data_IF_372837444812
#
_entry.id   IF_372837444812
#
_cell.length_a   1.000
_cell.length_b   1.000
_cell.length_c   1.000
_cell.angle_alpha   90.00
_cell.angle_beta   90.00
_cell.angle_gamma   90.00
#
_symmetry.space_group_name_H-M   'P 1'
#
loop_
_entity.id
_entity.type
_entity.pdbx_description
1 polymer ?
#
# COMPACT_ATOMS: atom_id res chain seq x y z
N UNK A 1 -25.05 39.59 18.54
CA UNK A 1 -24.19 38.71 17.85
C UNK A 1 -24.48 38.53 16.33
N UNK A 2 -23.67 39.59 15.36
CA UNK A 2 -24.12 39.60 14.08
C UNK A 2 -23.81 38.47 13.61
N UNK A 3 -24.62 38.18 12.11
CA UNK A 3 -24.87 36.93 11.43
C UNK A 3 -23.23 36.56 10.71
N UNK A 4 -22.54 36.91 10.77
CA UNK A 4 -21.08 37.03 10.15
C UNK A 4 -20.18 36.49 11.15
N UNK A 5 -20.94 36.14 12.60
CA UNK A 5 -19.52 35.22 13.47
C UNK A 5 -20.18 33.90 13.48
N UNK A 6 -21.44 34.24 13.04
CA UNK A 6 -21.63 32.24 12.93
C UNK A 6 -21.00 31.67 11.67
N UNK A 7 -21.37 32.21 10.74
CA UNK A 7 -20.64 31.66 9.21
C UNK A 7 -19.30 31.54 9.34
N UNK A 8 -18.60 32.38 10.28
CA UNK A 8 -17.22 31.94 9.88
C UNK A 8 -16.72 30.85 11.13
N UNK A 9 -17.37 30.90 11.53
CA UNK A 9 -17.26 29.43 12.86
C UNK A 9 -17.48 28.48 11.95
N UNK A 10 -18.75 27.96 11.60
CA UNK A 10 -19.26 27.31 10.80
C UNK A 10 -18.57 26.88 9.66
N UNK A 11 -17.63 27.46 9.03
CA UNK A 11 -16.62 27.34 7.99
C UNK A 11 -15.16 26.75 8.56
N UNK A 12 -15.02 27.37 10.22
CA UNK A 12 -13.89 26.58 10.34
C UNK A 12 -14.10 25.11 11.20
N UNK A 13 -15.68 24.86 11.90
CA UNK A 13 -15.82 23.53 11.89
C UNK A 13 -15.72 22.32 10.62
N UNK A 14 -16.09 23.30 9.87
CA UNK A 14 -15.90 22.18 8.08
C UNK A 14 -14.65 22.56 7.52
N UNK A 15 -13.85 22.86 8.40
CA UNK A 15 -12.59 22.86 7.78
C UNK A 15 -11.42 22.55 8.87
N UNK A 16 -11.62 22.23 9.50
CA UNK A 16 -10.99 20.88 10.21
C UNK A 16 -11.76 19.82 10.26
N UNK A 17 -12.91 19.43 10.28
CA UNK A 17 -13.35 18.10 9.47
C UNK A 17 -13.14 17.84 8.40
N UNK A 18 -12.93 18.70 7.41
CA UNK A 18 -12.36 18.74 5.71
C UNK A 18 -10.99 18.38 5.58
N UNK A 19 -10.23 18.71 6.55
CA UNK A 19 -8.84 18.16 6.53
C UNK A 19 -8.36 16.47 7.07
N UNK A 20 -9.51 15.68 7.37
CA UNK A 20 -9.01 14.15 7.58
C UNK A 20 -10.01 13.50 6.51
N UNK A 21 -11.37 14.08 6.29
CA UNK A 21 -11.99 13.40 4.69
C UNK A 21 -11.63 13.77 3.20
N UNK A 22 -11.27 15.30 3.39
CA UNK A 22 -10.85 15.69 1.78
C UNK A 22 -9.24 15.22 1.19
N UNK A 23 -9.29 14.05 1.63
CA UNK A 23 -7.64 13.67 1.11
C UNK A 23 -7.89 13.07 -0.44
N UNK A 24 -6.87 13.45 -1.23
CA UNK A 24 -7.38 13.32 -2.72
C UNK A 24 -6.77 11.51 -2.48
N UNK A 25 -7.70 10.66 -3.50
CA UNK A 25 -7.56 9.31 -3.88
C UNK A 25 -7.29 9.26 -5.35
N UNK A 26 -5.92 8.52 -4.93
CA UNK A 26 -5.04 8.48 -6.47
C UNK A 26 -4.94 6.95 -6.37
N UNK A 27 -5.08 6.55 -7.80
CA UNK A 27 -5.46 5.03 -8.10
C UNK A 27 -3.78 4.64 -9.05
N UNK A 28 -3.22 3.57 -9.11
CA UNK A 28 -1.68 3.09 -9.68
C UNK A 28 -1.34 1.89 -9.20
N UNK A 29 -1.28 1.26 -10.93
CA UNK A 29 -1.10 0.14 -11.50
C UNK A 29 0.89 -0.04 -10.77
N UNK A 30 0.91 -1.20 -9.99
CA UNK A 30 2.35 -1.78 -10.34
C UNK A 30 2.56 -3.38 -10.10
N UNK A 31 3.61 -3.71 -10.87
CA UNK A 31 4.33 -5.16 -10.96
C UNK A 31 5.50 -5.20 -9.33
N UNK A 32 4.53 -6.38 -8.83
CA UNK A 32 5.59 -6.52 -8.04
C UNK A 32 5.89 -8.56 -8.32
N UNK A 33 7.28 -8.52 -8.66
CA UNK A 33 7.89 -9.72 -8.91
C UNK A 33 8.91 -10.25 -8.51
N UNK A 34 8.87 -11.47 -7.52
CA UNK A 34 9.41 -11.96 -6.96
C UNK A 34 9.78 -13.75 -7.95
N UNK A 35 11.54 -12.72 -7.83
CA UNK A 35 12.91 -13.65 -8.10
C UNK A 35 12.74 -15.57 -7.39
N UNK A 36 12.98 -16.23 -8.47
CA UNK A 36 13.34 -17.01 -7.92
C UNK A 36 13.48 -18.75 -8.62
N UNK A 37 14.15 -19.79 -8.13
CA UNK A 37 14.31 -21.19 -9.23
C UNK A 37 12.93 -21.61 -8.71
N UNK A 38 11.85 -21.88 -9.98
CA UNK A 38 10.56 -22.99 -9.68
C UNK A 38 10.78 -24.47 -9.30
N UNK A 39 12.26 -24.78 -9.71
CA UNK A 39 13.12 -26.69 -9.73
C UNK A 39 12.95 -26.35 -8.16
N UNK A 40 13.66 -25.54 -7.67
CA UNK A 40 14.14 -25.36 -6.04
C UNK A 40 13.33 -24.47 -5.11
N UNK A 41 12.11 -24.80 -5.02
CA UNK A 41 10.96 -23.50 -4.14
C UNK A 41 11.45 -22.88 -3.13
N UNK A 42 11.59 -24.24 -2.28
CA UNK A 42 12.29 -24.33 -0.73
C UNK A 42 13.81 -23.78 -0.30
N UNK A 43 14.35 -23.00 -1.46
CA UNK A 43 15.59 -22.81 -1.04
C UNK A 43 15.86 -21.68 -0.99
N UNK A 44 16.73 -20.71 -0.42
CA UNK A 44 17.63 -19.72 -0.40
C UNK A 44 17.19 -18.34 -1.14
N UNK A 45 17.49 -19.02 -2.74
CA UNK A 45 17.23 -18.37 -3.74
C UNK A 45 15.79 -18.03 -4.27
N UNK A 46 14.82 -18.74 -3.76
CA UNK A 46 13.52 -18.95 -4.10
C UNK A 46 12.77 -18.61 -2.55
N UNK A 47 13.49 -17.73 -1.88
CA UNK A 47 12.50 -16.72 -0.80
C UNK A 47 11.43 -16.10 -0.92
N UNK A 48 12.08 -15.47 -2.11
CA UNK A 48 11.06 -14.28 -2.48
C UNK A 48 9.89 -14.54 -3.02
N UNK A 49 9.93 -15.79 -3.94
CA UNK A 49 8.79 -16.97 -4.37
C UNK A 49 7.52 -17.51 -3.29
N UNK A 50 7.92 -18.02 -2.51
CA UNK A 50 7.71 -18.48 -1.63
C UNK A 50 6.95 -17.44 -0.37
N UNK A 51 7.35 -16.15 -0.32
CA UNK A 51 6.79 -15.10 0.14
C UNK A 51 5.92 -14.23 -0.32
N UNK A 52 5.93 -14.28 -1.42
CA UNK A 52 4.73 -13.77 -2.52
C UNK A 52 3.01 -14.60 -1.90
N UNK A 53 3.20 -15.56 -1.81
CA UNK A 53 1.63 -16.20 -1.75
C UNK A 53 1.26 -15.55 -0.33
N UNK A 54 2.04 -15.09 0.81
CA UNK A 54 1.95 -14.53 2.26
C UNK A 54 1.78 -13.25 2.13
N UNK A 55 2.02 -11.98 1.08
CA UNK A 55 2.42 -11.16 0.69
C UNK A 55 0.94 -11.04 0.25
N UNK A 56 0.42 -11.40 -0.65
CA UNK A 56 -0.97 -11.40 -1.38
C UNK A 56 -2.16 -11.58 -0.45
N UNK A 57 -2.03 -12.03 0.63
CA UNK A 57 -2.99 -12.65 1.67
C UNK A 57 -2.73 -11.33 3.14
N UNK A 58 -1.51 -10.78 2.90
CA UNK A 58 -1.56 -10.14 4.22
C UNK A 58 -1.61 -8.76 3.88
N UNK A 59 -1.57 -8.52 2.43
CA UNK A 59 -2.37 -7.14 1.59
C UNK A 59 -3.22 -6.61 1.92
N UNK A 60 -4.63 -8.04 0.94
CA UNK A 60 -5.11 -7.70 1.42
C UNK A 60 -6.37 -7.93 3.34
N UNK A 61 -5.25 -8.24 3.83
CA UNK A 61 -5.90 -8.23 5.45
C UNK A 61 -5.46 -6.56 5.85
N UNK A 62 -4.54 -5.86 4.95
CA UNK A 62 -3.91 -4.86 5.06
C UNK A 62 -5.47 -3.59 5.26
N UNK A 63 -5.74 -3.98 3.52
CA UNK A 63 -6.51 -3.03 2.64
C UNK A 63 -8.04 -3.39 3.72
N UNK A 64 -8.29 -4.49 4.32
CA UNK A 64 -9.53 -4.61 4.93
C UNK A 64 -9.27 -3.91 6.83
N UNK A 65 -8.25 -3.71 7.03
CA UNK A 65 -8.20 -3.12 8.30
C UNK A 65 -8.10 -1.71 8.00
N UNK A 66 -7.13 -1.09 7.10
CA UNK A 66 -6.64 0.23 6.98
C UNK A 66 -8.39 0.96 6.18
N UNK A 67 -9.21 0.46 5.76
CA UNK A 67 -10.89 0.68 5.02
C UNK A 67 -11.44 0.71 6.51
N UNK A 68 -11.36 -0.05 7.76
CA UNK A 68 -11.89 -0.43 8.47
C UNK A 68 -12.09 1.08 9.66
N UNK A 69 -10.52 1.43 9.91
CA UNK A 69 -10.08 2.44 10.36
C UNK A 69 -10.60 3.42 10.09
N UNK A 70 -10.36 3.86 8.68
CA UNK A 70 -10.84 5.32 7.53
C UNK A 70 -12.07 5.92 7.75
N UNK A 71 -13.40 4.53 7.82
CA UNK A 71 -14.77 4.35 7.58
C UNK A 71 -14.71 4.93 9.23
N UNK A 72 -14.27 4.33 10.39
CA UNK A 72 -13.98 4.65 11.54
C UNK A 72 -13.56 6.23 12.00
N UNK A 73 -13.10 6.77 11.10
CA UNK A 73 -12.53 8.23 11.84
C UNK A 73 -13.54 9.06 10.69
N UNK A 74 -14.37 8.51 9.59
CA UNK A 74 -15.07 9.72 8.77
C UNK A 74 -16.40 9.39 9.81
N UNK A 75 -16.91 8.32 10.39
CA UNK A 75 -18.41 8.01 11.27
C UNK A 75 -17.65 9.06 12.31
N UNK A 76 -16.68 9.45 12.89
CA UNK A 76 -16.59 10.22 13.81
C UNK A 76 -16.68 11.27 14.02
N UNK A 77 -15.80 11.81 12.58
CA UNK A 77 -16.10 13.22 12.13
C UNK A 77 -17.80 13.91 11.72
N UNK A 78 -18.46 12.74 11.00
CA UNK A 78 -19.97 13.55 10.83
C UNK A 78 -20.85 12.95 11.78
N UNK A 79 -20.54 12.34 12.80
CA UNK A 79 -21.08 12.40 14.26
C UNK A 79 -20.61 13.57 15.38
N UNK A 80 -19.31 13.78 14.81
CA UNK A 80 -19.29 15.81 15.95
C UNK A 80 -19.60 16.71 15.37
N UNK A 81 -19.87 16.07 13.60
CA UNK A 81 -20.27 17.32 12.84
C UNK A 81 -21.92 18.08 13.40
N UNK A 82 -22.60 16.93 13.27
CA UNK A 82 -24.34 16.68 13.59
C UNK A 82 -24.68 16.87 14.73
N UNK A 83 -23.49 16.83 15.92
CA UNK A 83 -24.11 17.16 16.76
C UNK A 83 -23.30 19.19 17.46
N UNK A 84 -22.62 19.10 16.64
CA UNK A 84 -22.13 20.87 16.45
C UNK A 84 -23.41 21.21 15.84
N UNK A 85 -24.32 21.35 15.04
CA UNK A 85 -24.90 21.49 13.99
C UNK A 85 -26.36 21.12 14.83
N UNK A 86 -26.81 20.60 15.68
CA UNK A 86 -27.88 20.12 16.22
C UNK A 86 -27.74 21.39 17.57
N UNK A 87 -26.62 21.43 18.31
CA UNK A 87 -26.26 22.75 19.38
C UNK A 87 -26.79 23.65 18.58
N UNK A 88 -26.05 24.26 17.68
CA UNK A 88 -26.25 25.64 16.76
C UNK A 88 -27.74 25.98 16.74
N UNK A 89 -28.50 24.93 16.18
CA UNK A 89 -29.81 25.16 15.66
C UNK A 89 -30.94 25.12 16.92
N UNK A 90 -30.07 24.60 18.17
CA UNK A 90 -31.26 24.92 19.60
C UNK A 90 -30.76 26.49 20.08
N UNK A 91 -29.04 26.69 19.63
CA UNK A 91 -29.01 28.17 20.18
C UNK A 91 -29.62 28.93 19.42
N UNK A 92 -30.09 28.99 18.22
CA UNK A 92 -31.08 30.00 17.33
C UNK A 92 -32.29 29.53 17.51
N UNK A 93 -33.01 28.29 18.33
CA UNK A 93 -34.48 28.52 18.31
C UNK A 93 -34.52 29.20 19.51
N UNK A 94 -33.83 29.33 20.48
CA UNK A 94 -33.51 29.85 22.27
C UNK A 94 -33.32 31.35 21.33
N UNK A 95 -32.74 31.66 20.93
CA UNK A 95 -32.29 33.24 20.31
C UNK A 95 -33.87 33.96 20.19
N UNK A 96 -34.48 32.77 19.10
CA UNK A 96 -35.84 33.13 18.83
C UNK A 96 -36.88 33.26 19.42
N UNK A 97 -36.81 32.60 20.16
CA UNK A 97 -37.83 32.72 21.61
C UNK A 97 -38.02 33.70 22.54
N UNK A 98 -36.67 34.41 21.91
CA UNK A 98 -36.40 35.42 23.33
C UNK A 98 -36.69 36.73 22.28
N UNK A 99 -37.42 36.82 21.34
CA UNK A 99 -37.56 37.94 20.44
C UNK A 99 -38.92 37.91 19.93
N UNK A 100 -39.78 39.15 20.49
CA UNK A 100 -41.58 39.41 20.28
C UNK A 100 -41.85 38.90 18.94
N UNK A 101 -42.56 38.39 18.70
CA UNK A 101 -43.14 37.55 16.89
C UNK A 101 -43.52 38.61 16.49
N UNK A 102 -42.50 37.84 14.74
CA UNK A 102 -43.38 38.91 14.19
C UNK A 102 -44.00 37.83 12.87
N UNK A 103 -44.98 37.38 12.38
CA UNK A 103 -45.47 36.07 12.09
C UNK A 103 -44.45 35.79 10.74
N UNK A 104 -44.55 34.22 10.70
CA UNK A 104 -43.58 33.89 9.26
C UNK A 104 -44.81 33.77 8.40
N UNK A 105 -44.70 34.10 6.74
CA UNK A 105 -45.58 34.08 6.11
C UNK A 105 -45.06 32.94 5.11
N UNK A 106 -46.04 31.98 5.31
CA UNK A 106 -46.35 30.35 4.19
C UNK A 106 -45.09 29.22 4.47
N UNK A 107 -45.84 28.17 4.24
CA UNK A 107 -45.08 26.81 4.31
C UNK A 107 -43.28 27.09 3.18
N UNK A 108 -42.76 27.49 3.55
CA UNK A 108 -41.66 26.86 2.01
C UNK A 108 -41.69 25.51 2.08
N UNK A 109 -41.92 24.93 1.44
CA UNK A 109 -41.37 23.51 0.98
C UNK A 109 -39.87 23.07 1.07
N UNK A 110 -39.03 23.15 2.06
CA UNK A 110 -37.89 22.68 1.82
C UNK A 110 -37.88 21.40 1.58
N UNK A 111 -37.70 21.11 -0.13
CA UNK A 111 -37.43 19.91 -0.56
C UNK A 111 -36.68 18.56 1.10
N UNK A 112 -37.21 17.99 0.70
CA UNK A 112 -36.46 16.89 1.17
C UNK A 112 -35.64 15.66 0.68
N UNK A 113 -34.37 16.16 -0.08
CA UNK A 113 -33.61 15.86 -1.04
C UNK A 113 -32.58 15.03 0.30
N UNK A 114 -32.36 13.55 0.54
CA UNK A 114 -32.22 12.96 1.16
C UNK A 114 -30.53 12.75 0.77
N UNK A 115 -30.16 13.68 0.24
CA UNK A 115 -28.37 13.43 -0.70
C UNK A 115 -27.82 14.03 1.15
N UNK A 116 -27.50 12.97 2.02
CA UNK A 116 -26.56 13.45 2.87
C UNK A 116 -25.43 14.33 2.47
N UNK A 117 -24.93 15.46 2.28
CA UNK A 117 -23.83 16.37 2.23
C UNK A 117 -22.28 15.56 2.30
N UNK A 118 -22.66 14.42 3.69
CA UNK A 118 -21.42 13.90 4.46
C UNK A 118 -20.65 12.67 3.63
N UNK A 119 -22.15 12.01 3.08
CA UNK A 119 -21.74 10.76 2.64
C UNK A 119 -20.87 11.10 1.18
N UNK A 120 -19.90 12.49 1.18
CA UNK A 120 -18.84 11.71 -0.52
C UNK A 120 -18.31 10.96 0.05
N UNK A 121 -17.55 9.99 0.73
CA UNK A 121 -16.53 9.27 1.23
C UNK A 121 -16.48 7.90 0.44
N UNK A 122 -16.84 7.48 -0.87
CA UNK A 122 -16.70 6.21 -1.75
C UNK A 122 -15.74 6.18 -1.90
N UNK A 123 -14.98 5.14 -1.03
CA UNK A 123 -13.85 4.52 -1.15
C UNK A 123 -14.77 2.82 -1.79
N UNK A 124 -14.17 2.79 -3.09
CA UNK A 124 -14.44 1.46 -3.61
C UNK A 124 -14.12 0.49 -3.17
N UNK A 125 -15.14 -0.65 -3.15
CA UNK A 125 -15.00 -1.74 -1.77
C UNK A 125 -14.00 -2.92 -2.21
N UNK A 126 -13.49 -3.47 -1.47
CA UNK A 126 -11.96 -3.78 -1.71
C UNK A 126 -12.42 -5.32 -2.71
N UNK A 127 -11.62 -5.32 -3.84
CA UNK A 127 -11.85 -6.49 -4.36
C UNK A 127 -11.18 -7.84 -3.94
N UNK A 128 -11.62 -9.07 -3.56
CA UNK A 128 -10.69 -10.06 -3.38
C UNK A 128 -9.41 -9.98 -3.79
N UNK A 129 -8.46 -10.56 -3.39
CA UNK A 129 -7.61 -11.15 -4.08
C UNK A 129 -7.41 -12.63 -4.67
N UNK A 130 -7.22 -12.15 -5.64
CA UNK A 130 -7.35 -13.38 -7.16
C UNK A 130 -6.42 -14.81 -6.91
N UNK A 131 -6.92 -15.50 -7.13
CA UNK A 131 -6.13 -16.84 -7.03
C UNK A 131 -5.02 -16.70 -7.90
N UNK A 132 -3.84 -17.13 -7.66
CA UNK A 132 -2.62 -17.61 -8.34
C UNK A 132 -3.24 -18.55 -10.23
N UNK A 133 -2.96 -17.46 -10.66
CA UNK A 133 -3.48 -18.56 -12.26
C UNK A 133 -1.71 -18.44 -13.11
N UNK A 134 -1.94 -19.59 -13.90
CA UNK A 134 -0.90 -19.73 -14.66
C UNK A 134 -0.79 -18.70 -15.85
N UNK A 135 0.12 -18.22 -15.99
CA UNK A 135 0.07 -17.14 -16.88
C UNK A 135 1.09 -17.56 -18.45
N UNK A 136 0.58 -18.13 -19.15
CA UNK A 136 1.38 -18.93 -20.22
C UNK A 136 2.58 -17.98 -21.21
N UNK A 137 1.61 -16.66 -21.01
CA UNK A 137 2.83 -15.83 -21.82
C UNK A 137 4.13 -15.24 -21.21
N UNK A 138 3.99 -15.36 -20.09
CA UNK A 138 5.33 -15.11 -19.41
C UNK A 138 6.21 -16.32 -18.55
N UNK A 139 5.56 -17.54 -18.90
CA UNK A 139 5.90 -18.96 -17.89
C UNK A 139 6.26 -18.55 -16.40
N UNK A 140 4.88 -18.08 -15.82
CA UNK A 140 5.07 -17.89 -14.69
C UNK A 140 3.49 -17.96 -13.82
N UNK A 141 3.41 -17.86 -12.32
CA UNK A 141 2.23 -17.44 -12.40
C UNK A 141 2.00 -15.92 -12.01
N UNK A 142 0.46 -15.77 -11.80
CA UNK A 142 0.04 -14.20 -11.73
C UNK A 142 -1.24 -14.02 -10.45
N UNK A 143 -0.63 -13.04 -9.60
CA UNK A 143 -2.15 -13.06 -9.09
C UNK A 143 -2.67 -11.42 -9.03
N UNK A 144 -3.78 -11.31 -9.00
CA UNK A 144 -4.17 -9.57 -8.38
C UNK A 144 -4.21 -9.35 -7.06
N UNK A 145 -4.09 -7.98 -6.41
CA UNK A 145 -4.35 -7.68 -5.39
C UNK A 145 -4.81 -6.43 -5.59
N UNK A 146 -5.38 -5.77 -5.06
CA UNK A 146 -5.50 -4.44 -4.94
C UNK A 146 -6.17 -3.82 -3.05
N UNK A 147 -5.10 -2.77 -2.63
CA UNK A 147 -5.28 -2.78 -1.84
C UNK A 147 -4.92 -0.53 -1.31
N UNK A 148 -5.57 -0.42 -0.15
CA UNK A 148 -5.36 0.95 -0.11
C UNK A 148 -4.16 1.09 0.67
N UNK A 149 -2.98 1.97 0.79
CA UNK A 149 -1.97 3.17 1.73
C UNK A 149 -2.13 4.06 1.79
N UNK A 150 -2.25 4.38 3.35
CA UNK A 150 -2.03 5.65 3.77
C UNK A 150 -0.57 6.64 3.76
N UNK A 151 -0.94 7.34 3.07
CA UNK A 151 0.70 8.44 2.67
C UNK A 151 0.97 9.05 3.93
N UNK A 152 -0.13 9.27 4.93
CA UNK A 152 0.12 10.50 5.82
C UNK A 152 0.92 9.75 6.61
N UNK A 153 2.01 11.05 7.24
CA UNK A 153 3.26 10.60 8.13
C UNK A 153 2.25 9.93 9.34
N UNK A 154 2.87 9.25 10.40
CA UNK A 154 2.20 8.75 11.94
C UNK A 154 2.16 9.48 12.50
N UNK A 155 1.88 9.77 13.53
CA UNK A 155 1.18 10.87 14.28
C UNK A 155 2.63 10.89 15.25
N UNK A 156 2.88 11.84 15.63
CA UNK A 156 4.35 12.05 16.58
C UNK A 156 5.25 12.52 15.41
N UNK A 157 5.29 12.10 13.75
CA UNK A 157 6.24 12.41 12.91
C UNK A 157 6.54 14.09 12.77
N UNK A 158 8.07 14.08 12.47
CA UNK A 158 8.63 15.54 12.62
C UNK A 158 8.10 16.65 11.57
N UNK A 159 7.53 16.16 10.50
CA UNK A 159 6.99 16.90 9.42
C UNK A 159 5.72 17.16 9.81
N UNK A 160 4.57 16.38 10.85
CA UNK A 160 3.37 16.79 11.28
C UNK A 160 3.48 18.01 12.09
N UNK A 161 4.79 18.59 12.24
CA UNK A 161 5.05 19.90 13.50
C UNK A 161 6.02 21.14 12.76
N UNK A 162 5.88 20.84 10.79
CA UNK A 162 6.28 21.51 10.56
C UNK A 162 4.90 22.89 9.58
N UNK A 163 4.89 24.12 9.86
CA UNK A 163 3.70 25.38 9.78
C UNK A 163 3.73 24.84 8.56
N UNK A 164 4.03 24.74 7.48
CA UNK A 164 3.46 24.40 6.49
C UNK A 164 2.80 22.58 6.03
N UNK A 165 2.80 21.80 6.92
CA UNK A 165 1.87 20.46 6.78
C UNK A 165 0.24 21.02 6.40
N UNK A 166 -0.08 20.57 5.55
CA UNK A 166 -1.49 20.00 4.68
C UNK A 166 -1.53 18.46 4.72
N UNK A 167 -2.79 18.01 5.47
CA UNK A 167 -2.65 16.26 5.15
C UNK A 167 -3.68 16.34 3.48
N UNK A 168 -3.75 17.33 2.95
CA UNK A 168 -4.09 16.99 1.58
C UNK A 168 -3.10 16.96 1.06
N UNK A 169 -2.08 17.63 1.31
CA UNK A 169 -0.66 17.12 0.54
C UNK A 169 -0.45 15.20 0.24
N UNK A 170 -1.27 14.84 1.11
CA UNK A 170 -1.10 13.36 1.74
C UNK A 170 -1.90 12.30 0.99
N UNK A 171 -2.28 11.94 -0.62
CA UNK A 171 -2.97 11.17 -0.73
C UNK A 171 -3.67 9.87 -0.37
N UNK A 172 -4.47 9.34 -0.50
CA UNK A 172 -5.06 7.93 -0.45
C UNK A 172 -4.29 7.29 -1.36
N UNK A 173 -3.63 6.44 -1.61
CA UNK A 173 -3.01 5.56 -2.83
C UNK A 173 -3.71 4.39 -2.91
N UNK A 174 -4.98 4.29 -3.89
CA UNK A 174 -5.56 2.48 -4.48
C UNK A 174 -4.22 2.05 -5.52
N UNK A 175 -3.41 0.88 -4.53
CA UNK A 175 -2.61 0.31 -5.80
C UNK A 175 -3.55 -0.74 -5.69
N UNK A 176 -3.48 -1.01 -7.23
CA UNK A 176 -3.35 -2.47 -8.41
C UNK A 176 -2.09 -2.95 -8.40
N UNK A 177 -2.06 -4.09 -7.45
CA UNK A 177 -0.40 -5.09 -7.68
C UNK A 177 -0.81 -6.16 -8.20
N UNK A 178 -0.17 -6.52 -9.28
CA UNK A 178 -0.09 -7.47 -10.33
C UNK A 178 1.09 -8.29 -9.58
N UNK A 179 1.04 -9.17 -8.94
CA UNK A 179 2.08 -10.23 -8.32
C UNK A 179 2.21 -11.54 -9.32
N UNK A 180 4.02 -11.56 -9.76
CA UNK A 180 4.21 -12.28 -10.72
C UNK A 180 5.76 -12.87 -10.07
N UNK A 181 5.33 -14.65 -10.38
CA UNK A 181 6.42 -15.75 -10.06
C UNK A 181 6.77 -16.42 -11.11
N UNK A 182 7.96 -16.06 -11.70
CA UNK A 182 8.59 -17.05 -12.88
C UNK A 182 8.29 -18.27 -12.78
N UNK A 183 7.99 -19.13 -13.63
CA UNK A 183 8.01 -20.63 -13.65
C UNK A 183 9.72 -20.98 -15.01
N UNK A 184 10.92 -19.82 -13.98
CA UNK A 184 11.78 -20.34 -14.70
C UNK A 184 13.17 -20.36 -13.96
N UNK A 185 14.23 -19.99 -15.03
CA UNK A 185 15.41 -20.18 -14.13
C UNK A 185 15.79 -19.10 -13.95
N UNK A 186 16.33 -18.92 -12.95
CA UNK A 186 16.84 -18.03 -12.29
C UNK A 186 17.85 -16.80 -13.09
N UNK A 187 18.41 -16.96 -14.24
CA UNK A 187 19.47 -16.61 -14.92
C UNK A 187 18.44 -16.25 -16.42
N UNK A 188 17.43 -16.55 -16.71
CA UNK A 188 16.55 -16.27 -17.55
C UNK A 188 14.67 -15.60 -17.05
N UNK A 189 15.02 -15.25 -15.88
CA UNK A 189 13.81 -13.91 -15.24
C UNK A 189 13.36 -13.45 -15.82
N UNK A 190 14.00 -12.29 -16.63
CA UNK A 190 14.14 -10.96 -17.26
C UNK A 190 12.33 -11.24 -18.41
N UNK A 191 12.73 -11.96 -18.94
CA UNK A 191 11.87 -12.03 -20.56
C UNK A 191 10.63 -12.37 -19.44
N UNK A 192 10.45 -13.40 -18.32
CA UNK A 192 8.76 -13.04 -17.78
C UNK A 192 8.59 -11.74 -17.15
N UNK A 193 9.67 -11.23 -16.33
CA UNK A 193 9.26 -10.14 -15.86
C UNK A 193 8.92 -8.83 -16.79
N UNK A 194 9.38 -8.80 -17.72
CA UNK A 194 9.18 -7.92 -18.99
C UNK A 194 7.81 -8.40 -19.37
N UNK A 195 7.19 -9.39 -19.81
CA UNK A 195 5.91 -9.98 -20.46
C UNK A 195 4.62 -9.96 -18.88
N UNK A 196 5.21 -9.67 -18.36
CA UNK A 196 4.50 -9.51 -16.66
C UNK A 196 3.87 -8.28 -16.97
N UNK A 197 4.95 -7.11 -17.01
CA UNK A 197 4.81 -6.02 -16.89
C UNK A 197 3.67 -5.09 -17.98
N UNK A 198 3.86 -5.60 -19.15
CA UNK A 198 3.32 -5.33 -20.19
C UNK A 198 1.46 -6.00 -19.63
N UNK A 199 1.12 -6.94 -19.09
CA UNK A 199 0.19 -7.83 -18.51
C UNK A 199 -0.39 -6.76 -17.99
N UNK A 200 0.56 -6.30 -16.47
CA UNK A 200 0.08 -5.12 -15.55
C UNK A 200 -0.14 -3.62 -16.17
N UNK A 201 -0.09 -3.99 -17.24
CA UNK A 201 0.02 -2.15 -18.25
C UNK A 201 0.92 -1.21 -17.34
N UNK A 202 2.23 -1.60 -17.07
CA UNK A 202 3.31 -1.29 -16.23
C UNK A 202 4.51 -0.78 -17.47
N UNK A 203 4.10 0.29 -17.69
CA UNK A 203 5.50 0.57 -18.63
C UNK A 203 6.60 1.16 -18.42
N UNK A 204 6.78 1.97 -17.09
CA UNK A 204 8.16 2.32 -16.84
C UNK A 204 8.61 1.42 -15.25
N UNK A 205 9.75 1.18 -15.66
CA UNK A 205 10.54 0.72 -14.65
C UNK A 205 10.06 0.69 -13.04
N UNK A 206 9.89 2.36 -13.18
CA UNK A 206 10.26 2.45 -11.62
C UNK A 206 8.46 2.17 -11.19
N UNK A 207 7.56 1.24 -11.51
CA UNK A 207 6.66 1.29 -11.35
C UNK A 207 6.49 -0.69 -10.76
N UNK A 208 7.45 -1.22 -11.00
CA UNK A 208 8.45 -2.88 -11.08
C UNK A 208 8.70 -2.95 -9.97
N UNK A 209 8.44 -3.60 -8.53
CA UNK A 209 9.55 -3.78 -7.80
C UNK A 209 9.75 -5.42 -7.73
N UNK A 210 10.87 -5.76 -7.57
CA UNK A 210 11.63 -6.61 -7.25
C UNK A 210 12.10 -7.27 -6.08
N UNK A 211 11.34 -8.45 -5.36
CA UNK A 211 11.44 -8.83 -4.50
C UNK A 211 13.10 -10.59 -4.85
N UNK A 212 13.75 -10.29 -4.28
CA UNK A 212 14.90 -11.58 -4.84
C UNK A 212 16.08 -11.56 -3.11
N UNK A 213 16.59 -12.58 -2.99
CA UNK A 213 17.40 -13.15 -1.61
C UNK A 213 18.69 -12.26 -2.06
N UNK A 214 19.24 -11.87 -0.80
CA UNK A 214 20.62 -10.80 -0.49
C UNK A 214 21.63 -11.63 0.55
N UNK A 215 22.61 -11.78 -0.52
CA UNK A 215 23.87 -12.38 0.46
C UNK A 215 24.50 -11.67 1.28
N UNK A 216 24.33 -10.32 0.50
CA UNK A 216 25.39 -9.82 2.23
C UNK A 216 24.91 -8.94 3.49
N UNK A 217 23.20 -9.78 3.56
CA UNK A 217 22.74 -9.44 4.37
C UNK A 217 22.24 -10.50 5.54
N UNK A 218 22.22 -10.60 6.83
CA UNK A 218 21.87 -11.32 7.88
C UNK A 218 20.62 -11.75 7.49
N UNK A 219 20.40 -13.07 7.50
CA UNK A 219 18.79 -14.10 7.59
C UNK A 219 17.83 -12.78 8.13
N UNK A 220 16.96 -12.68 7.48
CA UNK A 220 15.46 -11.84 7.86
C UNK A 220 15.65 -10.42 7.74
N UNK A 221 16.84 -10.35 7.69
CA UNK A 221 16.85 -8.43 7.17
C UNK A 221 17.04 -7.87 6.04
N UNK A 222 15.83 -7.13 5.96
CA UNK A 222 14.91 -6.73 4.63
C UNK A 222 15.19 -5.40 4.54
N UNK A 223 15.71 -4.67 3.37
CA UNK A 223 15.67 -3.41 2.75
C UNK A 223 14.95 -3.12 1.27
N UNK A 224 14.53 -2.29 1.29
CA UNK A 224 14.35 -1.48 -0.11
C UNK A 224 15.73 -0.69 -0.64
N UNK A 225 15.97 -0.84 -2.07
CA UNK A 225 16.97 -0.16 -2.72
C UNK A 225 16.21 0.13 -4.31
N UNK A 226 16.59 1.49 -4.84
CA UNK A 226 15.63 1.71 -5.98
C UNK A 226 17.22 1.95 -6.81
N UNK A 227 17.17 0.89 -7.98
CA UNK A 227 17.95 1.01 -8.99
C UNK A 227 19.04 0.34 -8.75
N UNK A 228 20.30 0.66 -9.71
CA UNK A 228 21.33 0.01 -9.58
C UNK A 228 21.94 -1.01 -9.66
N UNK A 229 23.26 -1.73 -9.81
CA UNK A 229 23.84 -3.03 -10.31
C UNK A 229 23.25 -4.26 -9.87
N UNK A 230 23.01 -5.32 -10.33
CA UNK A 230 22.91 -7.02 -10.19
C UNK A 230 23.53 -7.40 -9.16
N UNK A 231 24.78 -6.43 -8.40
CA UNK A 231 25.61 -7.36 -7.58
C UNK A 231 25.67 -8.62 -7.87
N UNK A 232 25.88 -9.70 -9.13
CA UNK A 232 25.89 -10.63 -8.94
C UNK A 232 24.92 -12.03 -9.11
N UNK A 233 23.58 -10.96 -8.89
CA UNK A 233 22.57 -12.08 -8.19
C UNK A 233 22.10 -11.86 -10.26
N UNK A 234 21.45 -13.54 -10.52
CA UNK A 234 21.57 -13.87 -11.93
C UNK A 234 20.19 -13.32 -12.25
N UNK A 235 19.11 -13.24 -11.72
CA UNK A 235 17.85 -12.94 -11.32
C UNK A 235 18.09 -11.47 -11.56
N UNK A 236 17.94 -10.45 -11.15
CA UNK A 236 18.71 -9.19 -11.40
C UNK A 236 19.21 -8.87 -12.50
N UNK A 237 19.98 -9.39 -13.02
CA UNK A 237 20.85 -9.32 -13.67
C UNK A 237 20.27 -9.51 -15.33
N UNK A 238 19.27 -10.30 -15.34
CA UNK A 238 18.50 -11.08 -16.57
C UNK A 238 17.28 -9.73 -16.55
N UNK A 239 16.61 -8.97 -15.51
CA UNK A 239 15.49 -8.56 -15.21
C UNK A 239 16.03 -7.02 -15.81
N UNK A 240 16.99 -6.56 -15.69
CA UNK A 240 18.04 -5.81 -15.54
C UNK A 240 17.96 -5.38 -17.25
N UNK A 241 18.49 -6.17 -17.98
CA UNK A 241 19.14 -6.57 -19.30
C UNK A 241 17.52 -6.60 -20.27
N UNK A 242 16.34 -7.46 -19.67
CA UNK A 242 15.20 -7.53 -20.38
C UNK A 242 14.20 -6.28 -20.25
N UNK A 243 14.35 -5.85 -19.43
CA UNK A 243 14.11 -4.53 -19.40
C UNK A 243 14.83 -2.91 -19.88
N UNK A 244 15.84 -3.51 -20.45
CA UNK A 244 16.63 -2.08 -20.93
C UNK A 244 17.11 -1.57 -19.59
N UNK A 245 17.23 -1.23 -18.62
CA UNK A 245 17.55 -0.93 -17.43
C UNK A 245 18.93 -0.54 -17.58
N UNK A 246 19.17 0.78 -17.74
CA UNK A 246 20.97 1.43 -18.21
C UNK A 246 21.15 1.49 -16.67
N UNK A 247 22.74 1.66 -16.20
CA UNK A 247 23.24 2.08 -14.55
C UNK A 247 23.17 3.28 -14.12
N UNK A 248 22.95 4.33 -15.05
CA UNK A 248 22.33 5.75 -14.99
C UNK A 248 20.96 6.16 -15.31
N UNK A 249 20.22 5.83 -14.71
CA UNK A 249 18.78 6.48 -14.33
C UNK A 249 17.54 6.53 -14.07
N UNK A 250 17.10 4.83 -14.49
CA UNK A 250 15.88 4.36 -14.79
C UNK A 250 15.49 2.78 -14.58
N UNK A 251 15.59 2.96 -13.27
CA UNK A 251 15.74 1.13 -13.15
C UNK A 251 14.30 1.16 -12.05
N UNK A 252 14.21 0.01 -11.96
CA UNK A 252 13.18 -0.97 -10.52
C UNK A 252 13.66 -0.14 -9.58
N UNK A 253 13.04 -0.50 -8.76
CA UNK A 253 13.32 -0.63 -7.18
C UNK A 253 13.32 -2.36 -6.87
N UNK A 254 13.99 -2.34 -5.97
CA UNK A 254 14.37 -4.07 -5.31
C UNK A 254 13.93 -4.09 -3.78
N UNK A 255 13.46 -4.94 -3.32
CA UNK A 255 13.13 -5.75 -1.84
C UNK A 255 14.33 -7.10 -1.87
N UNK A 256 15.14 -6.02 -0.98
CA UNK A 256 16.45 -7.49 -0.63
C UNK A 256 16.28 -8.34 0.33
N UNK A 257 15.84 -9.28 0.63
CA UNK A 257 15.26 -10.26 1.68
C UNK A 257 16.97 -11.58 2.03
N UNK A 258 17.96 -10.62 2.91
CA UNK A 258 18.96 -11.51 3.45
C UNK A 258 18.62 -12.93 4.01
N UNK A 259 19.77 -13.68 3.41
CA UNK A 259 19.98 -15.02 3.36
C UNK A 259 21.47 -15.95 4.04
N UNK A 260 22.17 -14.78 4.59
CA UNK A 260 23.27 -14.67 5.27
C UNK A 260 24.51 -15.15 3.77
N UNK A 261 26.13 -14.67 4.40
CA UNK A 261 27.03 -15.55 3.28
C UNK A 261 27.22 -16.63 3.75
N UNK A 262 27.21 -17.53 3.20
CA UNK A 262 28.06 -19.21 3.05
C UNK A 262 28.72 -19.28 4.25
N UNK A 263 28.99 -20.04 4.88
CA UNK A 263 30.48 -20.68 5.72
C UNK A 263 31.78 -20.72 4.81
N UNK A 264 32.68 -20.20 5.19
CA UNK A 264 34.07 -20.58 4.77
C UNK A 264 33.81 -21.77 3.70
N UNK A 265 34.32 -21.90 2.69
CA UNK A 265 34.43 -23.52 2.08
C UNK A 265 33.21 -23.52 1.35
N UNK A 266 32.19 -23.50 1.97
CA UNK A 266 30.77 -23.61 0.49
C UNK A 266 30.88 -22.25 -0.64
N UNK A 267 31.18 -23.01 -1.57
CA UNK A 267 30.31 -22.21 -2.73
C UNK A 267 29.06 -21.62 -2.62
N UNK A 268 29.05 -20.28 -3.61
CA UNK A 268 27.55 -19.30 -3.06
C UNK A 268 26.74 -20.35 -3.99
N UNK A 269 26.81 -20.65 -5.17
CA UNK A 269 26.00 -21.35 -5.67
C UNK A 269 24.97 -22.58 -5.07
N UNK A 270 26.00 -23.21 -4.50
CA UNK A 270 25.61 -24.44 -3.75
C UNK A 270 24.68 -23.98 -2.65
N UNK A 271 25.18 -22.78 -2.07
CA UNK A 271 24.71 -22.18 -0.47
C UNK A 271 22.94 -21.60 -1.09
N UNK A 272 23.11 -20.57 -2.26
CA UNK A 272 21.35 -20.70 -2.82
C UNK A 272 20.67 -20.93 -2.52
N UNK A 273 21.24 -22.50 -3.24
CA UNK A 273 20.08 -23.47 -3.87
C UNK A 273 20.31 -24.41 -3.06
N UNK A 274 20.79 -24.25 -1.64
CA UNK A 274 20.16 -24.84 -0.20
C UNK A 274 19.16 -24.71 0.37
N UNK A 275 18.76 -25.75 0.76
CA UNK A 275 16.92 -25.48 1.47
C UNK A 275 17.10 -24.55 2.84
N UNK A 276 16.09 -23.99 3.19
CA UNK A 276 15.77 -22.90 4.33
C UNK A 276 15.72 -24.02 5.31
N UNK A 277 15.91 -23.86 6.60
CA UNK A 277 15.16 -24.51 7.79
C UNK A 277 13.55 -24.07 7.97
N UNK A 278 13.17 -25.30 8.25
CA UNK A 278 11.69 -25.42 8.62
C UNK A 278 11.22 -23.64 8.54
N UNK A 279 11.87 -23.66 10.39
CA UNK A 279 11.66 -22.82 11.40
C UNK A 279 11.63 -21.64 10.17
N UNK A 280 13.02 -21.22 9.40
CA UNK A 280 13.45 -19.97 9.04
C UNK A 280 11.86 -19.93 7.67
N UNK A 281 11.17 -21.15 7.17
CA UNK A 281 10.02 -20.88 6.52
C UNK A 281 9.16 -20.54 6.70
N UNK A 282 8.73 -20.73 7.73
CA UNK A 282 7.64 -20.47 8.76
C UNK A 282 7.39 -19.36 9.25
N UNK A 283 8.33 -18.39 9.47
CA UNK A 283 8.98 -16.89 9.64
C UNK A 283 8.68 -16.02 8.62
N UNK A 284 8.37 -17.04 7.01
CA UNK A 284 7.89 -16.69 5.91
C UNK A 284 6.77 -16.54 5.61
N UNK A 285 5.65 -16.97 6.49
CA UNK A 285 4.36 -17.81 6.28
C UNK A 285 3.37 -16.46 6.59
N UNK A 286 2.26 -16.71 5.93
CA UNK A 286 1.06 -15.81 6.64
C UNK A 286 -0.40 -16.43 6.05
N UNK A 287 -1.18 -16.56 7.01
CA UNK A 287 -0.93 -15.87 8.66
C UNK A 287 0.27 -16.70 9.29
N UNK A 288 0.42 -16.18 10.05
CA UNK A 288 1.69 -17.02 11.18
C UNK A 288 1.50 -18.63 11.56
N UNK A 289 1.84 -19.05 11.70
CA UNK A 289 1.86 -20.38 12.24
C UNK A 289 2.40 -20.42 13.90
N UNK A 290 1.64 -20.61 14.91
CA UNK A 290 2.70 -20.67 16.22
C UNK A 290 3.58 -22.04 15.63
N UNK A 291 5.15 -21.70 16.63
CA UNK A 291 5.71 -20.79 17.63
C UNK A 291 6.31 -19.24 16.55
N UNK A 292 6.09 -19.75 15.19
CA UNK A 292 6.86 -18.82 14.16
C UNK A 292 5.60 -17.37 14.05
N UNK A 293 6.34 -15.88 14.39
CA UNK A 293 5.83 -14.68 13.90
C UNK A 293 5.42 -14.35 12.92
N UNK A 294 5.64 -15.03 12.04
CA UNK A 294 5.70 -14.41 10.66
C UNK A 294 6.31 -13.35 10.14
N UNK A 295 7.73 -13.11 11.09
CA UNK A 295 8.41 -11.63 11.28
C UNK A 295 8.99 -11.14 9.88
N UNK A 296 9.34 -12.32 9.09
CA UNK A 296 9.96 -11.66 7.88
C UNK A 296 8.82 -11.55 6.50
N UNK A 297 7.69 -12.16 6.75
CA UNK A 297 6.57 -11.62 6.08
C UNK A 297 6.25 -9.97 5.96
N UNK A 298 6.13 -9.91 7.69
CA UNK A 298 5.45 -8.62 8.04
C UNK A 298 6.92 -7.27 7.21
N UNK A 299 7.79 -8.11 7.76
CA UNK A 299 9.05 -6.67 7.35
C UNK A 299 9.15 -6.78 5.80
N UNK A 300 8.74 -7.84 4.71
CA UNK A 300 8.73 -7.18 3.68
C UNK A 300 7.48 -6.91 2.98
N UNK A 301 6.06 -6.72 3.68
CA UNK A 301 5.21 -6.03 3.47
C UNK A 301 5.08 -4.40 3.80
N UNK A 302 5.82 -4.59 4.89
CA UNK A 302 6.52 -2.98 5.44
C UNK A 302 7.14 -1.93 4.38
N UNK A 303 7.99 -3.06 3.86
CA UNK A 303 8.99 -2.17 2.77
C UNK A 303 8.42 -1.71 1.26
N UNK A 304 7.10 -2.76 0.93
CA UNK A 304 6.50 -2.99 -0.11
C UNK A 304 5.11 -1.93 -0.24
N UNK A 305 4.38 -1.67 1.33
CA UNK A 305 4.11 -0.55 1.31
C UNK A 305 4.69 0.49 1.39
N UNK A 306 5.27 1.11 2.22
CA UNK A 306 6.00 2.16 1.92
C UNK A 306 6.66 2.70 0.66
N UNK A 307 7.17 1.74 -0.21
CA UNK A 307 7.65 2.04 -1.62
C UNK A 307 6.23 2.04 -2.45
N UNK A 308 4.87 1.42 -2.09
CA UNK A 308 4.02 2.06 -3.07
C UNK A 308 3.56 3.46 -2.49
N UNK A 309 3.27 3.64 -1.51
CA UNK A 309 3.04 5.08 -1.00
C UNK A 309 3.79 6.43 -1.03
N UNK A 310 5.17 5.87 -1.90
CA UNK A 310 6.40 6.97 -2.12
C UNK A 310 5.95 8.29 -3.19
N UNK A 311 5.35 9.15 -2.98
CA UNK A 311 5.22 10.09 -3.94
C UNK A 311 6.53 10.06 -4.85
N UNK A 312 5.96 9.72 -6.10
CA UNK A 312 7.02 10.15 -7.36
C UNK A 312 6.65 11.56 -8.04
N UNK A 313 6.95 12.46 -6.94
CA UNK A 313 7.12 14.04 -7.05
C UNK A 313 8.54 13.94 -8.12
#
# INVERSE_FOLDING_TARGET
>A
MTSTQALCVAAAAAGQLAQYADRPVVRRAVLIAALGNYTHPHTRHSIAQYLLDGLSARAAAHDADLRAQVEQRVRRVISTARKQQQQQQKLIEEAAAGATLCEPDGPSKCAQHSDDPFLLYDLPRAAPAERAELFRAAQGWISKVSFLVDTLPPKGHALRRRADFSSAKYPYVIVDATLYKPKLLMNISGPGVRAAAAFAHVSVPQDILILHDELSRAFGKVSTKDGGSAAGHNGVKSTLDALGCTRNGTDFARVRIGIDRPPPGIDVSRWVLGQLPRDQLAECEWPPSPPATGKIVELVWQQVAAWCGRDKL
#
